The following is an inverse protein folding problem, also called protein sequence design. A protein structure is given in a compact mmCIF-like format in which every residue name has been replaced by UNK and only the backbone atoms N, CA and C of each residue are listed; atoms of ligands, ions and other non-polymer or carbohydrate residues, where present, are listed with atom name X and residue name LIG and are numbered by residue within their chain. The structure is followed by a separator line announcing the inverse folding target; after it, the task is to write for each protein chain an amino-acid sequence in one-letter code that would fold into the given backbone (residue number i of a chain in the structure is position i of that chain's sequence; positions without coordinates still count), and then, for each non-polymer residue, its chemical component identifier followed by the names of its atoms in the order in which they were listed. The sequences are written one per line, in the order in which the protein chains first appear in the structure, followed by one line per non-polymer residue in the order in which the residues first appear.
data_IF_669556206784
#
_entry.id   IF_669556206784
#
_cell.length_a   1.000
_cell.length_b   1.000
_cell.length_c   1.000
_cell.angle_alpha   90.00
_cell.angle_beta   90.00
_cell.angle_gamma   90.00
#
_symmetry.space_group_name_H-M   'P 1'
#
loop_
_entity.id
_entity.type
_entity.pdbx_description
1 polymer ?
#
# COMPACT_ATOMS: atom_id res chain seq x y z
N UNK A 1 -8.36 1.76 -14.21
CA UNK A 1 -8.54 1.25 -12.86
C UNK A 1 -10.03 0.46 -12.78
N UNK A 2 -10.23 -1.03 -12.15
CA UNK A 2 -11.57 -1.61 -12.07
C UNK A 2 -12.17 -0.77 -11.10
N UNK A 3 -13.34 -0.71 -10.93
CA UNK A 3 -14.32 -0.11 -9.90
C UNK A 3 -15.32 -1.61 -9.67
N UNK A 4 -15.62 -2.40 -8.64
CA UNK A 4 -16.51 -3.22 -8.29
C UNK A 4 -17.24 -2.68 -6.87
N UNK A 5 -19.02 -2.44 -7.51
CA UNK A 5 -20.02 -2.06 -6.48
C UNK A 5 -20.03 -3.45 -5.17
N UNK A 6 -19.75 -2.23 -3.73
CA UNK A 6 -20.17 -3.74 -2.82
C UNK A 6 -21.54 -3.26 -2.22
N UNK A 7 -22.20 -4.38 -1.53
CA UNK A 7 -23.30 -3.68 -0.97
C UNK A 7 -23.40 -2.56 -0.10
N UNK A 8 -24.19 -1.50 0.16
CA UNK A 8 -24.20 -0.45 0.64
C UNK A 8 -23.17 0.59 -0.29
N UNK A 9 -23.23 1.92 -1.06
CA UNK A 9 -23.01 2.47 -1.50
C UNK A 9 -21.03 2.74 -1.41
N UNK A 10 -20.75 1.88 -1.47
CA UNK A 10 -19.33 1.42 -1.06
C UNK A 10 -18.93 0.76 -2.30
N UNK A 11 -17.94 0.95 -2.85
CA UNK A 11 -16.86 0.98 -4.19
C UNK A 11 -15.16 0.07 -3.46
N UNK A 12 -14.88 -1.13 -4.52
CA UNK A 12 -13.46 -1.41 -4.59
C UNK A 12 -12.66 -0.95 -5.64
N UNK A 13 -12.30 0.00 -5.66
CA UNK A 13 -10.94 0.51 -6.62
C UNK A 13 -9.47 -0.26 -7.17
N UNK A 14 -10.03 -1.31 -8.21
CA UNK A 14 -8.68 -1.79 -8.79
C UNK A 14 -7.47 -1.25 -9.17
N UNK A 15 -6.72 -0.27 -8.80
CA UNK A 15 -5.60 0.97 -9.34
C UNK A 15 -4.72 -0.26 -10.31
N UNK A 16 -4.09 0.49 -11.59
CA UNK A 16 -2.74 0.59 -11.94
C UNK A 16 -1.75 0.84 -11.16
N UNK A 17 -0.56 0.46 -12.18
CA UNK A 17 0.61 1.41 -11.27
C UNK A 17 0.44 2.83 -11.75
N UNK A 18 0.05 2.95 -13.14
CA UNK A 18 0.28 4.35 -14.01
C UNK A 18 -1.11 4.89 -13.24
N UNK A 19 -1.93 4.57 -12.55
CA UNK A 19 -2.89 5.16 -11.70
C UNK A 19 -2.34 5.61 -10.47
N UNK A 20 -1.52 4.73 -9.60
CA UNK A 20 -0.81 5.31 -8.36
C UNK A 20 -0.37 6.40 -8.28
N UNK A 21 0.56 6.29 -10.21
CA UNK A 21 1.66 7.31 -10.23
C UNK A 21 0.76 8.92 -10.40
N UNK A 22 -0.61 8.73 -11.24
CA UNK A 22 -1.51 9.55 -11.11
C UNK A 22 -1.58 10.79 -9.41
N UNK A 23 -1.95 9.02 -8.67
CA UNK A 23 -2.12 9.87 -7.16
C UNK A 23 -0.58 10.69 -7.21
N UNK A 24 0.20 9.88 -6.99
CA UNK A 24 1.28 10.60 -6.40
C UNK A 24 1.64 12.31 -7.07
N UNK A 25 1.93 11.97 -8.25
CA UNK A 25 1.63 13.40 -9.14
C UNK A 25 0.74 14.11 -8.57
N UNK A 26 -0.40 13.86 -8.65
CA UNK A 26 -1.42 15.21 -7.87
C UNK A 26 -1.34 15.32 -6.29
N UNK A 27 -0.62 14.70 -5.52
CA UNK A 27 -0.01 15.20 -4.10
C UNK A 27 0.62 16.83 -4.35
N UNK A 28 0.27 17.23 -3.29
CA UNK A 28 0.58 19.15 -2.79
C UNK A 28 1.70 19.20 -2.06
N UNK A 29 2.30 17.87 -1.33
CA UNK A 29 3.19 17.44 -0.75
C UNK A 29 4.02 16.73 -0.08
N UNK A 30 5.25 16.64 -0.21
CA UNK A 30 6.35 15.47 -0.22
C UNK A 30 5.43 14.42 1.29
N UNK A 31 5.00 14.94 2.50
CA UNK A 31 4.13 14.31 3.53
C UNK A 31 3.15 13.54 2.35
N UNK A 32 2.11 13.67 1.83
CA UNK A 32 0.89 13.27 1.44
C UNK A 32 1.58 12.50 0.08
N UNK A 33 2.64 12.38 -0.37
CA UNK A 33 3.12 11.46 -1.51
C UNK A 33 3.64 10.39 -0.31
N UNK A 34 4.33 10.89 0.87
CA UNK A 34 4.63 9.37 1.29
C UNK A 34 3.84 8.52 1.88
N UNK A 35 2.33 9.18 1.88
CA UNK A 35 1.32 8.38 2.57
C UNK A 35 1.02 7.37 1.66
N UNK A 36 0.94 7.95 0.15
CA UNK A 36 0.58 7.38 -0.98
C UNK A 36 1.78 5.95 -0.49
N UNK A 37 2.58 6.65 -0.40
CA UNK A 37 3.67 5.47 -1.02
C UNK A 37 3.70 4.29 -0.31
N UNK A 38 3.73 4.46 1.36
CA UNK A 38 3.36 3.95 2.67
C UNK A 38 2.03 2.51 1.90
N UNK A 39 1.50 2.63 1.80
CA UNK A 39 -0.03 2.66 1.25
C UNK A 39 0.46 1.79 0.03
N UNK A 40 0.67 1.63 -1.08
CA UNK A 40 0.64 1.37 -2.63
C UNK A 40 1.79 0.86 -2.58
N UNK A 41 3.09 0.90 -1.99
CA UNK A 41 4.24 0.15 -2.24
C UNK A 41 5.07 -1.01 -0.96
N UNK A 42 4.37 0.03 0.24
CA UNK A 42 4.47 -1.22 1.70
C UNK A 42 3.55 -1.98 1.97
N UNK A 43 2.53 -1.22 1.60
CA UNK A 43 1.14 -2.18 2.09
C UNK A 43 0.32 -1.63 3.18
N UNK A 44 1.20 -0.51 4.18
CA UNK A 44 0.08 -0.05 5.15
C UNK A 44 -1.27 0.27 5.30
N UNK A 45 -1.99 0.04 6.54
CA UNK A 45 -3.09 0.08 6.86
C UNK A 45 -2.84 1.08 7.34
N UNK A 46 -4.55 2.10 6.84
CA UNK A 46 -4.25 3.80 7.53
C UNK A 46 -3.91 4.04 8.42
N UNK A 47 -4.10 3.18 9.82
CA UNK A 47 -3.82 3.42 11.15
C UNK A 47 -1.97 2.91 11.49
N UNK A 48 -1.46 2.39 10.70
CA UNK A 48 -0.33 1.71 10.53
C UNK A 48 0.60 3.31 10.24
N UNK A 49 0.45 4.03 9.20
CA UNK A 49 0.72 5.00 8.47
C UNK A 49 1.26 5.92 9.09
N UNK A 50 0.74 6.27 10.10
CA UNK A 50 1.22 7.76 11.42
C UNK A 50 2.17 6.99 12.82
N UNK A 51 2.20 5.51 12.73
CA UNK A 51 3.30 5.05 13.45
C UNK A 51 4.53 4.81 13.19
N UNK A 52 4.57 5.26 11.86
CA UNK A 52 6.54 4.36 11.04
C UNK A 52 7.11 5.88 11.44
N UNK A 53 7.96 5.40 12.01
CA UNK A 53 9.65 6.30 12.59
C UNK A 53 10.48 5.67 12.04
N UNK A 54 11.51 6.72 11.97
CA UNK A 54 13.09 6.69 11.42
C UNK A 54 13.55 5.12 12.09
N UNK A 55 13.87 5.19 13.12
CA UNK A 55 14.17 3.97 14.20
C UNK A 55 13.38 2.17 13.92
N UNK A 56 12.35 2.10 13.20
CA UNK A 56 11.63 1.29 12.74
C UNK A 56 12.40 1.04 11.17
N UNK A 57 12.85 1.46 10.66
CA UNK A 57 13.64 1.45 9.57
C UNK A 57 14.48 0.39 9.58
N UNK A 58 15.29 -0.52 9.03
CA UNK A 58 16.36 -1.59 9.01
C UNK A 58 16.58 -2.01 7.66
N UNK A 59 18.15 -1.90 7.51
CA UNK A 59 18.84 -2.70 6.42
C UNK A 59 18.98 -4.07 6.78
N UNK A 60 18.60 -4.82 6.02
CA UNK A 60 19.02 -6.06 5.75
C UNK A 60 20.55 -6.66 5.96
N UNK A 61 20.95 -7.74 5.66
CA UNK A 61 22.64 -8.45 5.30
C UNK A 61 22.39 -8.46 3.78
N UNK A 62 21.66 -8.77 3.20
CA UNK A 62 21.13 -8.48 1.96
C UNK A 62 21.32 -7.40 1.04
N UNK A 63 21.66 -6.37 1.87
CA UNK A 63 21.27 -5.22 1.35
C UNK A 63 19.62 -4.18 0.55
N UNK A 64 18.48 -5.17 1.75
CA UNK A 64 17.42 -4.51 1.42
C UNK A 64 17.02 -3.81 2.52
N UNK A 65 15.71 -2.95 2.46
CA UNK A 65 15.20 -2.28 3.81
C UNK A 65 13.92 -3.48 4.28
N UNK A 66 13.94 -3.24 5.75
CA UNK A 66 12.45 -4.00 6.23
C UNK A 66 12.09 -2.47 7.32
N UNK A 67 11.04 -2.44 7.26
CA UNK A 67 10.25 -1.30 8.02
C UNK A 67 9.33 -2.13 8.95
N UNK A 68 9.43 -1.69 10.49
CA UNK A 68 9.03 -2.83 11.37
C UNK A 68 7.71 -2.23 12.08
N UNK A 69 6.62 -2.65 11.76
CA UNK A 69 5.23 -2.47 11.42
C UNK A 69 4.91 -3.09 13.44
N UNK A 70 4.86 -1.94 14.28
CA UNK A 70 4.29 -2.49 15.46
C UNK A 70 2.59 -3.10 15.52
N UNK A 71 2.94 -3.57 16.76
CA UNK A 71 1.59 -4.11 16.87
C UNK A 71 0.30 -2.74 16.89
N UNK A 72 -1.00 -2.99 16.64
CA UNK A 72 -1.65 -2.13 16.09
C UNK A 72 -2.84 -2.37 17.62
N UNK A 73 -1.99 -0.84 18.64
CA UNK A 73 -3.32 -0.09 19.48
C UNK A 73 -4.19 0.00 19.00
N UNK A 74 -4.85 -0.40 18.57
CA UNK A 74 -6.71 -0.44 18.35
C UNK A 74 -7.10 -0.57 19.39
N UNK A 75 -7.84 0.28 19.96
CA UNK A 75 -8.90 0.55 20.99
C UNK A 75 -10.27 -0.40 20.55
N UNK A 76 -9.68 -1.30 19.61
CA UNK A 76 -11.30 -2.15 18.94
C UNK A 76 -10.55 -3.42 19.01
N UNK A 77 -9.29 -3.93 19.41
CA UNK A 77 -9.27 -4.97 19.49
C UNK A 77 -8.62 -6.14 18.83
N UNK A 78 -8.31 -5.63 17.35
CA UNK A 78 -8.46 -6.35 16.15
C UNK A 78 -6.53 -6.35 15.49
N UNK A 79 -6.10 -5.83 16.30
CA UNK A 79 -4.37 -5.11 16.18
C UNK A 79 -4.14 -5.93 15.27
N UNK A 80 -3.58 -5.01 14.28
CA UNK A 80 -2.47 -6.43 13.56
C UNK A 80 -1.27 -6.43 14.05
N UNK A 81 -0.96 -7.86 13.79
CA UNK A 81 0.46 -8.69 14.48
C UNK A 81 1.68 -7.32 14.05
N UNK A 82 2.46 -7.84 14.77
CA UNK A 82 4.03 -7.03 14.35
C UNK A 82 4.55 -7.77 13.21
N UNK A 83 4.93 -7.24 11.95
CA UNK A 83 5.69 -7.54 11.17
C UNK A 83 6.62 -6.47 10.73
N UNK A 84 7.38 -7.16 10.31
CA UNK A 84 8.86 -6.78 8.87
C UNK A 84 8.09 -6.73 7.42
N UNK A 85 7.49 -5.40 7.08
CA UNK A 85 7.18 -5.05 6.03
C UNK A 85 8.76 -5.01 5.10
N UNK A 86 8.35 -4.93 3.90
CA UNK A 86 9.50 -4.99 2.52
C UNK A 86 9.18 -3.47 2.52
N UNK A 87 10.57 -3.03 2.67
CA UNK A 87 10.82 -1.24 2.42
C UNK A 87 11.71 -1.51 0.82
N UNK A 88 10.77 -0.78 0.21
CA UNK A 88 11.32 -0.77 -1.14
C UNK A 88 12.24 0.24 -1.25
N UNK A 89 13.95 0.43 -1.79
CA UNK A 89 14.95 0.79 -1.72
C UNK A 89 14.67 2.65 -2.45
N UNK A 90 13.41 2.69 -3.27
CA UNK A 90 12.95 4.42 -3.78
C UNK A 90 12.31 4.83 -2.30
N UNK A 91 11.29 4.23 -1.91
CA UNK A 91 10.45 4.97 -0.88
C UNK A 91 11.39 5.23 0.67
N UNK A 92 12.41 4.01 1.23
CA UNK A 92 13.67 4.10 1.64
C UNK A 92 14.24 5.72 1.87
N UNK A 93 14.77 6.31 0.54
CA UNK A 93 15.50 7.26 0.21
C UNK A 93 14.59 8.43 0.30
N UNK A 94 13.15 7.89 0.04
CA UNK A 94 12.33 9.49 -0.10
C UNK A 94 11.85 9.51 1.59
N UNK A 95 11.95 8.40 2.62
CA UNK A 95 11.82 8.53 3.36
C UNK A 95 13.18 9.11 4.44
N UNK A 96 14.43 9.02 3.86
CA UNK A 96 15.16 9.31 4.80
C UNK A 96 15.59 10.69 4.53
N UNK A 97 15.23 11.27 2.39
CA UNK A 97 15.38 12.55 2.35
C UNK A 97 14.27 13.82 3.58
N UNK A 98 12.69 13.02 3.14
CA UNK A 98 12.09 13.48 4.04
C UNK A 98 12.39 14.45 5.40
N UNK A 99 13.18 12.95 6.74
CA UNK A 99 13.64 12.88 7.57
C UNK A 99 14.56 14.09 7.88
N UNK A 100 15.79 14.57 6.66
CA UNK A 100 16.46 15.00 6.88
C UNK A 100 16.34 16.64 6.54
N UNK A 101 15.32 16.89 5.65
CA UNK A 101 14.66 18.09 5.35
C UNK A 101 13.75 18.62 6.27
N UNK A 102 13.38 17.66 7.14
CA UNK A 102 11.82 18.00 8.14
C UNK A 102 12.66 18.02 9.52
N UNK A 103 13.85 17.39 10.10
CA UNK A 103 14.85 17.16 11.06
C UNK A 103 13.83 16.49 11.96
N UNK A 104 13.42 15.37 11.48
CA UNK A 104 12.49 14.51 12.38
C UNK A 104 13.51 13.48 13.14
N UNK A 105 13.25 13.20 14.31
CA UNK A 105 13.98 12.47 15.47
C UNK A 105 13.76 11.31 15.41
N UNK A 106 14.99 10.50 15.51
CA UNK A 106 14.73 8.90 15.03
C UNK A 106 14.02 8.28 15.71
N UNK A 107 13.02 8.74 17.03
CA UNK A 107 11.58 8.48 17.50
C UNK A 107 10.34 8.86 17.19
N UNK A 108 10.51 9.67 16.33
CA UNK A 108 9.50 10.66 16.24
C UNK A 108 8.53 10.25 14.56
N UNK A 109 7.65 10.04 14.93
CA UNK A 109 6.84 9.63 13.85
C UNK A 109 7.31 10.95 12.25
N UNK A 110 7.33 9.93 11.22
CA UNK A 110 7.61 10.55 9.98
C UNK A 110 5.96 11.24 9.48
N UNK A 111 4.59 10.86 10.27
CA UNK A 111 3.66 11.31 9.46
C UNK A 111 2.72 11.97 10.60
N UNK A 112 3.10 12.53 11.42
CA UNK A 112 2.45 13.44 12.53
C UNK A 112 0.55 13.77 12.25
N UNK A 113 0.23 12.58 11.77
CA UNK A 113 -1.65 12.91 11.45
C UNK A 113 -2.04 11.61 12.60
N UNK A 114 -3.35 11.81 12.51
CA UNK A 114 -4.26 10.73 12.69
C UNK A 114 -5.08 10.01 11.58
N UNK A 115 -5.38 8.76 12.28
CA UNK A 115 -5.88 7.86 11.11
C UNK A 115 -6.71 8.44 10.14
N UNK A 116 -7.68 9.14 10.99
CA UNK A 116 -8.41 10.00 9.76
C UNK A 116 -7.87 11.06 8.89
N UNK A 117 -7.41 11.90 9.54
CA UNK A 117 -6.27 12.87 8.65
C UNK A 117 -5.33 12.25 8.03
N UNK A 118 -5.11 10.76 7.80
CA UNK A 118 -4.36 9.86 6.59
C UNK A 118 -5.50 9.84 5.55
N UNK A 119 -6.50 9.16 6.07
CA UNK A 119 -7.68 8.97 5.01
C UNK A 119 -7.99 10.31 4.38
N UNK A 120 -8.52 11.45 5.20
CA UNK A 120 -8.24 12.77 4.34
C UNK A 120 -7.85 12.93 3.43
N UNK A 121 -6.50 13.01 3.58
CA UNK A 121 -5.28 13.29 2.63
C UNK A 121 -5.11 11.87 1.63
N UNK A 122 -5.77 11.17 1.45
CA UNK A 122 -5.64 10.12 0.28
C UNK A 122 -7.14 10.74 -0.14
N UNK A 123 -8.27 10.93 0.22
CA UNK A 123 -9.19 11.34 -0.44
C UNK A 123 -9.05 12.78 -1.10
N UNK A 124 -8.26 14.04 -0.70
CA UNK A 124 -8.21 15.28 -1.07
C UNK A 124 -7.34 14.78 -2.31
N UNK A 125 -6.31 13.58 -2.49
CA UNK A 125 -5.46 13.67 -3.41
C UNK A 125 -5.92 12.54 -4.50
N UNK A 126 -6.70 11.89 -4.17
CA UNK A 126 -7.80 11.21 -5.42
C UNK A 126 -8.42 12.01 -6.25
N UNK A 127 -9.13 13.60 -5.04
CA UNK A 127 -10.18 14.66 -6.30
C UNK A 127 -9.01 15.31 -6.75
N UNK A 128 -7.96 15.60 -6.50
CA UNK A 128 -6.97 16.14 -6.94
C UNK A 128 -6.55 15.26 -8.45
N UNK A 129 -6.44 13.91 -8.44
CA UNK A 129 -6.42 13.02 -9.91
C UNK A 129 -6.98 13.24 -10.56
N UNK A 130 -8.65 13.21 -10.03
CA UNK A 130 -9.74 13.57 -10.91
C UNK A 130 -9.62 14.33 -11.60
N UNK A 131 -9.76 15.48 -11.14
CA UNK A 131 -9.50 16.89 -11.80
C UNK A 131 -8.69 17.11 -12.93
N UNK A 132 -7.30 16.92 -12.30
CA UNK A 132 -6.02 16.61 -13.07
C UNK A 132 -5.82 15.47 -14.70
N UNK A 133 -6.58 14.24 -14.07
CA UNK A 133 -6.68 13.33 -15.34
C UNK A 133 -7.83 13.46 -16.47
N UNK A 134 -9.20 14.43 -15.46
CA UNK A 134 -10.70 13.94 -16.38
C UNK A 134 -11.01 12.65 -15.64
N UNK A 135 -10.63 12.04 -14.66
CA UNK A 135 -11.36 10.66 -14.73
C UNK A 135 -11.53 10.93 -13.12
N UNK A 136 -13.38 10.85 -13.17
CA UNK A 136 -13.97 10.77 -11.97
C UNK A 136 -13.86 9.22 -11.15
N UNK A 137 -13.35 8.47 -11.63
CA UNK A 137 -13.29 7.20 -10.88
C UNK A 137 -12.19 7.50 -9.69
N UNK A 138 -11.15 8.17 -9.96
CA UNK A 138 -10.53 8.69 -8.59
C UNK A 138 -11.15 8.91 -7.40
N UNK A 139 -12.45 9.45 -7.57
CA UNK A 139 -12.94 10.22 -6.59
C UNK A 139 -13.77 9.10 -5.31
N UNK A 140 -13.50 7.63 -6.35
CA UNK A 140 -14.03 6.58 -5.36
C UNK A 140 -12.81 6.16 -4.38
N UNK A 141 -11.60 6.40 -4.48
CA UNK A 141 -10.04 5.60 -4.58
C UNK A 141 -10.12 6.18 -2.63
N UNK A 142 -9.68 5.11 -1.91
CA UNK A 142 -9.61 5.02 -0.67
C UNK A 142 -8.27 4.85 -0.26
N UNK A 143 -7.94 4.59 1.55
CA UNK A 143 -6.88 4.18 1.63
C UNK A 143 -6.50 2.79 1.64
N UNK A 144 -7.66 2.35 1.63
CA UNK A 144 -7.58 0.33 1.35
C UNK A 144 -7.63 -0.08 -0.05
N UNK A 145 -7.62 0.76 -0.79
CA UNK A 145 -7.74 0.34 -2.08
C UNK A 145 -5.86 0.50 -2.83
N UNK A 146 -5.28 1.43 -1.73
CA UNK A 146 -3.60 1.62 -1.84
C UNK A 146 -3.04 0.61 -1.17
N UNK A 147 -3.53 -0.02 -0.27
CA UNK A 147 -2.97 -1.93 0.18
C UNK A 147 -3.68 -2.85 -0.66
N UNK A 148 -4.72 -2.85 -1.45
CA UNK A 148 -5.30 -3.53 -2.63
C UNK A 148 -4.36 -3.67 -3.75
N UNK A 149 -3.78 -2.36 -4.13
CA UNK A 149 -3.10 -2.47 -5.22
C UNK A 149 -1.94 -2.87 -5.03
N UNK A 150 -1.21 -2.55 -3.51
CA UNK A 150 0.18 -3.22 -3.28
C UNK A 150 0.06 -5.24 -3.11
N UNK A 151 -0.93 -5.32 -3.06
CA UNK A 151 -1.67 -6.84 -2.46
C UNK A 151 -1.63 -7.77 -4.31
N UNK A 152 -2.13 -6.86 -5.32
CA UNK A 152 -2.30 -7.42 -6.53
C UNK A 152 -1.25 -7.54 -7.29
N UNK A 153 -0.42 -6.22 -6.99
CA UNK A 153 0.95 -5.92 -7.80
C UNK A 153 1.70 -7.51 -7.69
N UNK A 154 1.98 -7.84 -5.94
CA UNK A 154 2.65 -8.59 -5.78
C UNK A 154 2.16 -10.30 -6.22
N UNK A 155 1.42 -10.43 -6.05
CA UNK A 155 0.68 -11.51 -6.26
C UNK A 155 0.21 -11.82 -7.54
N UNK A 156 -0.39 -10.91 -8.32
CA UNK A 156 -0.68 -11.24 -9.94
C UNK A 156 -0.03 -10.49 -10.61
N UNK A 157 0.52 -9.66 -10.82
CA UNK A 157 1.65 -9.41 -11.56
C UNK A 157 2.52 -9.54 -11.67
N UNK A 158 3.14 -9.74 -10.55
CA UNK A 158 4.63 -10.16 -9.93
C UNK A 158 4.51 -11.54 -9.76
N UNK A 159 3.50 -12.32 -9.62
CA UNK A 159 3.21 -13.64 -9.58
C UNK A 159 3.77 -14.26 -8.03
N UNK A 160 4.32 -13.52 -7.23
CA UNK A 160 4.79 -13.75 -6.28
C UNK A 160 4.02 -14.75 -5.23
N UNK A 161 5.31 -15.78 -4.56
CA UNK A 161 4.57 -16.93 -3.97
C UNK A 161 3.70 -16.20 -2.42
N UNK A 162 2.63 -16.76 -2.42
CA UNK A 162 1.86 -15.82 -1.51
C UNK A 162 2.07 -15.87 0.01
N UNK A 163 2.71 -16.90 0.37
CA UNK A 163 3.13 -17.17 1.70
C UNK A 163 4.74 -15.76 2.11
N UNK A 164 5.46 -15.37 1.11
CA UNK A 164 5.97 -14.16 1.08
C UNK A 164 5.69 -13.40 0.78
N UNK A 165 4.16 -12.82 0.51
CA UNK A 165 3.67 -11.52 0.43
C UNK A 165 2.43 -11.52 1.79
N UNK A 166 2.46 -12.94 2.17
CA UNK A 166 1.60 -12.77 3.48
C UNK A 166 2.77 -12.46 4.61
N UNK A 167 3.59 -12.85 4.54
CA UNK A 167 4.75 -12.85 5.31
C UNK A 167 4.77 -11.38 5.70
N UNK A 168 5.35 -10.21 4.46
CA UNK A 168 5.66 -8.78 4.58
C UNK A 168 3.84 -8.30 4.86
N UNK A 169 3.05 -8.83 4.72
CA UNK A 169 2.09 -7.55 4.09
C UNK A 169 1.23 -8.03 5.65
N UNK A 170 1.39 -8.84 6.67
CA UNK A 170 0.60 -9.04 7.53
C UNK A 170 -0.81 -10.01 7.42
N UNK A 171 -0.78 -11.02 6.40
CA UNK A 171 -1.75 -12.07 5.99
C UNK A 171 -1.92 -12.80 6.91
N UNK A 172 -2.72 -13.43 7.58
CA UNK A 172 -2.48 -14.58 8.94
C UNK A 172 -3.02 -15.64 8.22
N UNK A 173 -4.08 -15.74 7.13
CA UNK A 173 -4.12 -16.71 6.08
C UNK A 173 -4.46 -16.43 4.89
N UNK A 174 -4.24 -17.76 4.04
CA UNK A 174 -5.24 -18.00 2.47
C UNK A 174 -6.33 -16.80 2.32
N UNK A 175 -7.47 -17.33 3.35
CA UNK A 175 -8.62 -16.46 3.12
C UNK A 175 -8.50 -15.47 2.89
N UNK A 176 -7.77 -14.45 3.91
CA UNK A 176 -7.34 -13.27 3.93
C UNK A 176 -7.13 -12.24 2.71
N UNK A 177 -5.81 -13.19 1.81
CA UNK A 177 -5.23 -13.10 0.87
C UNK A 177 -6.20 -13.09 -0.60
N UNK A 178 -6.76 -13.92 -0.17
CA UNK A 178 -7.79 -14.43 -1.63
C UNK A 178 -8.74 -13.45 -2.64
N UNK A 179 -9.54 -12.36 -1.68
CA UNK A 179 -9.76 -11.74 -1.76
C UNK A 179 -9.04 -10.48 -3.02
N UNK A 180 -7.56 -10.42 -2.73
CA UNK A 180 -6.81 -9.37 -3.47
C UNK A 180 -6.71 -10.18 -4.79
N UNK A 181 -6.54 -11.92 -4.97
CA UNK A 181 -6.46 -12.34 -6.05
C UNK A 181 -8.13 -12.41 -7.18
N UNK A 182 -7.47 -12.05 -8.25
CA UNK A 182 -8.63 -12.37 -9.23
C UNK A 182 -8.39 -13.75 -9.45
N UNK A 183 -9.72 -14.33 -9.94
CA UNK A 183 -10.06 -15.45 -10.47
C UNK A 183 -9.40 -15.37 -11.82
N UNK A 184 -8.17 -16.36 -12.51
CA UNK A 184 -7.35 -16.55 -13.60
C UNK A 184 -8.71 -16.31 -15.19
N UNK A 185 -8.41 -15.55 -15.85
CA UNK A 185 -9.09 -16.14 -17.49
C UNK A 185 -8.93 -17.40 -17.53
N UNK A 186 -9.33 -17.43 -18.91
CA UNK A 186 -9.40 -19.21 -19.24
C UNK A 186 -7.76 -18.91 -19.76
N UNK A 187 -7.70 -17.64 -20.90
CA UNK A 187 -6.34 -17.36 -21.24
C UNK A 187 -4.95 -17.57 -20.48
N UNK A 188 -5.17 -16.69 -19.64
CA UNK A 188 -4.64 -17.42 -18.27
C UNK A 188 -4.20 -18.65 -18.13
N UNK A 189 -5.00 -19.19 -17.55
CA UNK A 189 -4.91 -20.95 -17.17
C UNK A 189 -3.90 -21.23 -18.48
N UNK A 190 -4.67 -21.27 -19.70
CA UNK A 190 -4.06 -21.26 -21.17
C UNK A 190 -2.35 -21.26 -21.08
N UNK A 191 -2.08 -20.34 -20.70
CA UNK A 191 -0.58 -19.85 -20.97
C UNK A 191 0.15 -20.38 -20.05
N UNK A 192 -0.35 -20.70 -18.27
CA UNK A 192 0.22 -21.15 -17.37
C UNK A 192 0.49 -22.33 -17.78
N UNK A 193 -0.29 -23.12 -18.03
CA UNK A 193 -0.06 -24.84 -18.49
C UNK A 193 0.55 -24.99 -19.90
N UNK A 194 0.58 -24.14 -20.78
CA UNK A 194 1.86 -23.83 -22.09
C UNK A 194 3.15 -23.68 -21.68
N UNK A 195 3.37 -23.18 -20.62
CA UNK A 195 4.65 -22.78 -20.26
C UNK A 195 5.22 -24.68 -19.73
N UNK A 196 4.42 -25.39 -19.25
CA UNK A 196 4.49 -26.59 -18.57
C UNK A 196 4.88 -27.49 -19.75
N UNK A 197 6.50 -28.50 -19.87
CA UNK A 197 6.13 -29.40 -20.84
C UNK A 197 5.67 -30.56 -20.07
N UNK A 198 4.54 -30.95 -20.04
CA UNK A 198 4.12 -32.06 -19.24
C UNK A 198 3.84 -33.79 -20.15
#
# INVERSE_FOLDING_TARGET
MRIESTAGNEHKVWLTDSEIEDLRQATNSQRDEIVIQLGAFVGLRAFEIPQVRPVDVKETESKQYRLRVQDGKDTSGNGGKPRDAFLPDRVERDLQRFQNEHNIAPKDPFIDLTQPGVRAVVRRTAERAAETTGDKDFQKVSTHDLRRRFAQRLLVDEQMNPRVVMAVGGWDSFATIEPYLNAPSEDVIDEAFAELEL
#
